data_IF_398249571852
#
_entry.id   IF_398249571852
#
_cell.length_a   1.000
_cell.length_b   1.000
_cell.length_c   1.000
_cell.angle_alpha   90.00
_cell.angle_beta   90.00
_cell.angle_gamma   90.00
#
_symmetry.space_group_name_H-M   'P 1'
#
loop_
_entity.id
_entity.type
_entity.pdbx_description
1 polymer ?
#
# COMPACT_ATOMS: atom_id res chain seq x y z
N UNK A 1 -21.61 5.13 12.00
CA UNK A 1 -20.39 5.40 12.79
C UNK A 1 -19.53 5.98 11.51
N UNK A 2 -18.99 7.20 11.43
CA UNK A 2 -17.77 7.82 10.45
C UNK A 2 -17.01 7.29 10.33
N UNK A 3 -15.80 6.92 9.93
CA UNK A 3 -14.46 7.53 9.36
C UNK A 3 -13.86 8.83 9.18
N UNK A 4 -13.30 9.40 10.04
CA UNK A 4 -12.64 10.44 9.48
C UNK A 4 -10.81 10.15 9.25
N UNK A 5 -10.45 10.01 7.84
CA UNK A 5 -9.89 9.74 7.23
C UNK A 5 -8.84 10.76 7.18
N UNK A 6 -7.52 11.07 7.77
CA UNK A 6 -6.10 11.94 7.22
C UNK A 6 -5.10 11.47 6.36
N UNK A 7 -4.89 11.80 5.33
CA UNK A 7 -4.90 11.29 4.02
C UNK A 7 -2.81 11.93 3.62
N UNK A 8 -2.67 11.97 3.68
CA UNK A 8 -0.73 12.50 3.13
C UNK A 8 -0.38 11.46 2.03
N UNK A 9 -0.47 12.57 1.10
CA UNK A 9 -0.11 11.96 -0.11
C UNK A 9 1.33 12.22 -0.31
N UNK A 10 2.42 11.43 -0.81
CA UNK A 10 4.27 11.89 -0.83
C UNK A 10 4.86 11.15 -1.57
N UNK A 11 5.54 12.35 -2.73
CA UNK A 11 5.96 12.09 -3.78
C UNK A 11 6.76 10.59 -3.79
N UNK A 12 6.67 9.91 -4.80
CA UNK A 12 7.85 8.24 -5.07
C UNK A 12 9.58 9.25 -5.41
N UNK A 13 9.62 10.07 -5.88
CA UNK A 13 10.72 10.18 -6.78
C UNK A 13 11.90 9.82 -5.44
N UNK A 14 12.57 9.08 -6.31
CA UNK A 14 14.20 9.03 -4.99
C UNK A 14 14.73 9.89 -4.71
N UNK A 15 14.71 11.37 -4.81
CA UNK A 15 15.39 12.58 -4.12
C UNK A 15 14.08 13.29 -2.61
N UNK A 16 12.74 12.27 -3.33
CA UNK A 16 11.82 13.24 -1.96
C UNK A 16 12.17 11.85 -1.01
N UNK A 17 12.38 10.58 -1.09
CA UNK A 17 11.96 9.68 0.04
C UNK A 17 12.67 9.96 0.81
N UNK A 18 13.68 10.14 1.09
CA UNK A 18 14.33 11.42 2.50
C UNK A 18 13.60 11.90 3.24
N UNK A 19 12.44 12.26 2.78
CA UNK A 19 10.57 13.22 3.08
C UNK A 19 10.12 11.91 4.27
N UNK A 20 9.95 11.19 3.45
CA UNK A 20 8.66 9.94 3.70
C UNK A 20 8.53 9.68 5.52
N UNK A 21 9.75 9.95 6.08
CA UNK A 21 10.00 9.54 7.89
C UNK A 21 9.33 10.58 8.06
N UNK A 22 8.88 11.75 8.01
CA UNK A 22 8.22 12.64 8.94
C UNK A 22 6.70 12.08 8.85
N UNK A 23 6.20 11.46 7.45
CA UNK A 23 4.85 10.96 8.17
C UNK A 23 4.95 9.51 8.92
N UNK A 24 5.51 8.76 9.24
CA UNK A 24 5.27 7.88 10.11
C UNK A 24 4.68 7.78 11.60
N UNK A 25 5.04 8.63 12.01
CA UNK A 25 4.38 8.58 13.02
C UNK A 25 3.13 8.99 13.25
N UNK A 26 2.15 7.80 14.06
CA UNK A 26 0.74 7.93 14.27
C UNK A 26 -0.03 7.46 12.87
N UNK A 27 0.74 6.10 12.07
CA UNK A 27 0.37 5.95 11.21
C UNK A 27 -0.16 4.34 11.19
N UNK A 28 -2.09 4.72 10.88
CA UNK A 28 -2.66 3.20 11.19
C UNK A 28 -2.13 2.42 9.62
N UNK A 29 -2.19 2.96 8.51
CA UNK A 29 -2.67 2.40 7.51
C UNK A 29 -1.31 2.64 6.79
N UNK A 30 -0.78 1.76 5.75
CA UNK A 30 0.24 2.72 4.70
C UNK A 30 -0.68 1.86 3.19
N UNK A 31 -0.85 2.85 2.27
CA UNK A 31 -1.42 2.75 0.81
C UNK A 31 -0.17 2.51 -0.16
N UNK A 32 -0.02 1.60 -0.63
CA UNK A 32 1.18 1.33 -1.51
C UNK A 32 0.61 1.37 -3.21
N UNK A 33 0.52 2.42 -3.70
CA UNK A 33 0.72 2.20 -5.41
C UNK A 33 1.82 2.32 -5.87
N UNK A 34 1.07 1.02 -7.02
CA UNK A 34 1.80 0.62 -8.14
C UNK A 34 1.56 0.74 -8.92
N UNK A 35 2.59 1.27 -10.34
CA UNK A 35 2.07 1.60 -11.26
C UNK A 35 2.03 -0.25 -12.30
N UNK A 36 0.95 -0.86 -12.50
CA UNK A 36 1.09 -1.92 -13.09
C UNK A 36 1.77 -2.18 -14.46
N UNK A 37 1.43 -1.11 -14.98
CA UNK A 37 2.44 -1.12 -16.62
C UNK A 37 3.64 -1.29 -16.42
N UNK A 38 4.51 -0.70 -15.65
CA UNK A 38 5.57 -0.55 -15.25
C UNK A 38 6.66 -1.54 -14.52
N UNK A 39 7.06 -2.59 -15.28
CA UNK A 39 7.63 -3.80 -15.04
C UNK A 39 9.20 -3.67 -14.24
N UNK A 40 9.75 -2.45 -15.04
CA UNK A 40 11.54 -2.40 -14.61
C UNK A 40 11.35 -1.88 -13.51
N UNK A 41 10.91 -1.20 -13.00
CA UNK A 41 10.31 -0.27 -11.49
C UNK A 41 9.77 -1.19 -10.87
N UNK A 42 9.62 -2.32 -10.45
CA UNK A 42 8.65 -3.19 -9.53
C UNK A 42 10.00 -3.68 -8.87
N UNK A 43 11.27 -3.76 -9.32
CA UNK A 43 12.26 -4.26 -8.12
C UNK A 43 12.54 -3.20 -7.24
N UNK A 44 12.71 -1.66 -7.50
CA UNK A 44 12.97 -1.10 -7.03
C UNK A 44 11.74 -0.58 -5.92
N UNK A 45 10.28 -0.99 -6.65
CA UNK A 45 9.48 -0.97 -5.73
C UNK A 45 9.60 -1.64 -4.74
N UNK A 46 9.71 -3.08 -4.81
CA UNK A 46 9.85 -4.24 -3.87
C UNK A 46 11.06 -3.61 -2.86
N UNK A 47 12.50 -2.89 -3.42
CA UNK A 47 13.03 -2.74 -2.24
C UNK A 47 12.75 -1.18 -1.42
N UNK A 48 12.38 -0.84 -1.72
CA UNK A 48 11.52 0.32 -1.21
C UNK A 48 10.75 0.18 -0.03
N UNK A 49 9.51 -1.07 -0.67
CA UNK A 49 8.78 -1.57 0.48
C UNK A 49 9.53 -2.23 1.74
N UNK A 50 10.64 -3.46 1.41
CA UNK A 50 10.82 -3.68 2.60
C UNK A 50 11.45 -2.57 3.18
N UNK A 51 12.42 -1.91 3.03
CA UNK A 51 13.13 -0.81 3.86
C UNK A 51 11.62 0.07 4.83
N UNK A 52 10.60 0.02 4.04
CA UNK A 52 9.24 0.72 4.95
C UNK A 52 8.90 0.17 6.07
N UNK A 53 8.82 -1.22 5.19
CA UNK A 53 8.26 -1.99 6.83
C UNK A 53 9.01 -2.99 7.89
N UNK A 54 10.39 -2.00 7.92
CA UNK A 54 11.34 -2.83 8.84
C UNK A 54 11.40 -1.06 9.95
N UNK A 55 10.68 -0.22 9.81
CA UNK A 55 10.74 1.41 10.31
C UNK A 55 9.83 0.75 11.37
N UNK A 56 10.40 0.88 12.75
CA UNK A 56 9.68 0.59 13.91
C UNK A 56 8.03 1.75 14.36
N UNK A 57 8.59 2.82 13.37
CA UNK A 57 7.32 3.79 12.95
C UNK A 57 5.94 3.20 12.48
N UNK A 58 6.16 2.07 11.82
CA UNK A 58 5.25 1.37 10.79
C UNK A 58 4.97 0.64 11.55
N UNK A 59 5.26 -0.25 12.69
CA UNK A 59 5.21 -1.39 13.22
C UNK A 59 3.91 -1.38 13.00
N UNK A 60 3.20 -2.61 12.93
CA UNK A 60 2.00 -2.74 12.66
C UNK A 60 1.07 -2.22 12.40
N UNK A 61 1.13 -1.27 11.60
CA UNK A 61 0.38 -0.56 10.37
C UNK A 61 -0.51 -1.76 9.32
N UNK A 62 -1.62 -1.40 8.69
CA UNK A 62 -2.49 -2.15 7.81
C UNK A 62 -2.01 -2.05 6.44
N UNK A 63 -1.55 -2.58 5.69
CA UNK A 63 -0.44 -2.45 4.27
C UNK A 63 -2.03 -2.66 3.10
N UNK A 64 -2.07 -1.19 2.57
CA UNK A 64 -2.92 -1.70 1.27
C UNK A 64 -2.12 -1.74 -0.03
N UNK A 65 -1.83 -2.65 -0.90
CA UNK A 65 -1.39 -2.65 -1.95
C UNK A 65 -2.10 -2.43 -3.35
N UNK A 66 -2.02 -0.78 -3.82
CA UNK A 66 -3.23 -0.68 -4.86
C UNK A 66 -2.36 -1.16 -6.38
N UNK A 67 -2.66 -2.06 -6.99
CA UNK A 67 -1.93 -2.56 -8.47
C UNK A 67 -2.71 -1.58 -9.40
N UNK A 68 -2.39 -0.46 -9.32
CA UNK A 68 -3.28 0.72 -10.57
C UNK A 68 -2.93 0.46 -11.63
N UNK A 69 -3.57 1.53 -12.40
CA UNK A 69 -3.49 1.12 -14.24
C UNK A 69 -3.73 0.22 -14.72
N UNK A 70 -5.00 -0.92 -14.04
CA UNK A 70 -5.49 -1.82 -14.63
C UNK A 70 -6.54 -1.86 -15.90
N UNK A 71 -6.52 -0.48 -16.45
CA UNK A 71 -7.33 0.25 -17.65
C UNK A 71 -6.53 -0.30 -18.61
N UNK A 72 -4.79 -0.24 -18.37
CA UNK A 72 -4.38 -0.42 -19.58
C UNK A 72 -3.71 -2.36 -20.29
N UNK A 73 -4.11 -2.64 -21.14
CA UNK A 73 -3.84 -3.55 -21.78
C UNK A 73 -2.23 -4.42 -21.32
N UNK A 74 -1.04 -3.20 -20.89
CA UNK A 74 -0.09 -3.94 -21.04
C UNK A 74 0.16 -4.22 -19.34
N UNK A 75 -0.68 -3.93 -18.31
CA UNK A 75 -0.79 -4.20 -16.73
C UNK A 75 -0.28 -5.64 -16.55
N UNK A 76 0.26 -5.98 -15.73
CA UNK A 76 0.34 -6.77 -14.48
C UNK A 76 -0.72 -7.30 -13.70
N UNK A 77 -1.34 -7.86 -14.08
CA UNK A 77 -2.37 -8.75 -12.89
C UNK A 77 -1.84 -8.53 -11.47
N UNK A 78 -2.35 -8.60 -10.37
CA UNK A 78 -2.95 -8.50 -8.67
C UNK A 78 -1.60 -8.84 -8.49
N UNK A 79 -1.67 -10.56 -9.19
CA UNK A 79 -1.38 -11.93 -8.31
C UNK A 79 0.61 -11.65 -9.20
N UNK A 80 0.59 -11.37 -10.02
CA UNK A 80 1.79 -11.19 -10.34
C UNK A 80 2.72 -9.91 -9.72
N UNK A 81 2.38 -8.90 -9.67
CA UNK A 81 2.57 -8.29 -8.37
C UNK A 81 2.86 -8.56 -7.57
N UNK A 82 2.05 -9.63 -6.64
CA UNK A 82 1.91 -10.08 -5.06
C UNK A 82 3.58 -10.64 -5.26
N UNK A 83 3.79 -11.86 -6.34
CA UNK A 83 4.38 -12.17 -6.24
C UNK A 83 5.98 -11.61 -6.60
N UNK A 84 6.19 -10.59 -7.64
CA UNK A 84 7.03 -9.54 -7.78
C UNK A 84 7.65 -8.84 -6.78
N UNK A 85 6.76 -8.42 -5.97
CA UNK A 85 6.81 -7.56 -4.49
C UNK A 85 7.12 -8.69 -3.27
N UNK A 86 7.29 -9.76 -3.16
CA UNK A 86 7.48 -11.10 -2.38
C UNK A 86 6.38 -10.51 -1.19
N UNK A 87 4.62 -10.44 -1.57
CA UNK A 87 3.97 -10.14 -0.27
C UNK A 87 3.55 -10.70 0.43
N UNK A 88 4.05 -12.28 0.54
CA UNK A 88 3.55 -13.60 0.94
C UNK A 88 4.88 -13.88 2.42
N UNK A 89 5.50 -13.38 2.11
CA UNK A 89 6.82 -13.22 2.97
C UNK A 89 6.43 -12.25 3.80
N UNK A 90 5.66 -11.17 3.77
CA UNK A 90 5.18 -10.50 5.14
C UNK A 90 4.45 -11.08 5.91
N UNK A 91 5.28 -11.12 6.90
CA UNK A 91 4.72 -11.54 8.43
C UNK A 91 4.21 -10.30 9.53
N UNK A 92 5.24 -9.24 8.92
CA UNK A 92 5.19 -8.61 10.25
C UNK A 92 3.89 -7.49 10.18
N UNK A 93 3.11 -7.67 8.85
CA UNK A 93 1.40 -6.37 8.75
C UNK A 93 0.60 -7.22 7.93
N UNK A 94 -1.06 -7.17 8.22
CA UNK A 94 -1.74 -7.28 7.61
C UNK A 94 -1.82 -6.57 5.98
N UNK A 95 -2.14 -7.53 5.20
CA UNK A 95 -1.83 -6.97 3.61
C UNK A 95 -2.87 -7.39 3.02
N UNK A 96 -3.50 -6.53 1.89
CA UNK A 96 -4.07 -6.73 0.58
C UNK A 96 -3.62 -6.43 -0.43
N UNK A 97 -3.64 -6.69 -1.76
CA UNK A 97 -3.47 -6.43 -2.98
C UNK A 97 -4.93 -6.28 -3.83
N UNK A 98 -4.94 -5.18 -4.64
CA UNK A 98 -6.30 -4.75 -5.17
C UNK A 98 -5.85 -4.32 -6.61
N UNK A 99 -6.62 -4.89 -7.63
CA UNK A 99 -6.16 -4.05 -8.96
C UNK A 99 -6.99 -2.77 -9.20
N UNK A 100 -6.56 -1.86 -9.52
CA UNK A 100 -7.35 -0.91 -9.53
C UNK A 100 -7.13 -0.29 -10.75
N UNK A 101 -7.54 1.22 -10.65
CA UNK A 101 -7.81 2.04 -11.72
C UNK A 101 -8.45 3.49 -11.11
N UNK A 102 -7.39 4.08 -11.13
CA UNK A 102 -7.47 5.50 -10.66
C UNK A 102 -8.18 6.28 -11.43
N UNK A 103 -8.40 6.31 -12.29
CA UNK A 103 -8.67 7.08 -13.66
C UNK A 103 -9.98 6.61 -14.07
N UNK A 104 -10.47 5.55 -13.85
CA UNK A 104 -11.88 4.99 -14.05
C UNK A 104 -13.15 4.80 -12.26
N UNK A 105 -11.73 4.52 -11.39
CA UNK A 105 -12.08 4.73 -9.70
C UNK A 105 -12.49 3.95 -9.55
N UNK A 106 -12.04 2.16 -10.62
CA UNK A 106 -12.45 0.98 -10.41
C UNK A 106 -11.45 0.70 -8.83
N UNK A 107 -12.54 -0.26 -8.03
CA UNK A 107 -11.81 -0.91 -6.58
C UNK A 107 -11.41 0.25 -5.68
N UNK A 108 -11.51 1.54 -5.63
CA UNK A 108 -10.72 2.18 -4.69
C UNK A 108 -11.61 2.14 -3.77
N UNK A 109 -12.51 2.37 -3.77
CA UNK A 109 -13.17 2.39 -2.92
C UNK A 109 -13.14 1.30 -1.77
N UNK A 110 -13.25 -0.67 -2.78
CA UNK A 110 -13.45 -1.11 -2.18
C UNK A 110 -11.61 -1.77 -1.43
N UNK A 111 -10.59 -1.17 -1.87
CA UNK A 111 -9.24 -0.89 -0.98
C UNK A 111 -9.33 -0.50 0.17
N UNK A 112 -10.35 0.66 0.21
CA UNK A 112 -10.23 1.33 1.21
C UNK A 112 -11.45 0.63 2.52
N UNK A 113 -12.34 -0.02 1.81
CA UNK A 113 -13.37 -0.70 2.66
C UNK A 113 -12.59 -1.32 3.79
N UNK A 114 -11.80 -2.27 2.78
CA UNK A 114 -11.21 -3.20 3.46
C UNK A 114 -9.87 -2.73 4.40
N UNK A 115 -9.25 -1.80 4.14
CA UNK A 115 -8.27 -1.13 4.66
C UNK A 115 -9.32 -0.44 6.47
N UNK A 116 -9.44 -0.18 6.14
CA UNK A 116 -10.86 0.62 7.34
C UNK A 116 -11.18 -0.51 8.35
N UNK A 117 -11.92 -1.80 7.89
CA UNK A 117 -12.22 -2.96 8.17
C UNK A 117 -11.09 -3.83 9.29
N UNK A 118 -9.66 -3.33 8.44
CA UNK A 118 -8.82 -4.49 8.64
C UNK A 118 -8.29 -3.49 10.19
N UNK A 119 -7.71 -2.11 10.06
CA UNK A 119 -7.30 -1.04 10.67
C UNK A 119 -8.66 -0.71 12.49
N UNK A 120 -9.67 -1.15 11.71
CA UNK A 120 -11.02 -1.11 12.92
C UNK A 120 -10.49 -2.89 13.52
N UNK A 121 -10.53 -3.68 13.61
CA UNK A 121 -10.43 -4.77 13.91
C UNK A 121 -9.27 -5.12 14.46
N UNK A 122 -7.78 -4.36 14.34
CA UNK A 122 -6.75 -4.30 14.81
C UNK A 122 -6.89 -3.22 16.24
N UNK A 123 -7.66 -2.67 16.30
CA UNK A 123 -7.47 -1.64 17.31
C UNK A 123 -8.57 -2.05 18.31
N UNK A 124 -9.27 -2.46 17.63
CA UNK A 124 -10.42 -3.13 18.86
C UNK A 124 -9.80 -4.48 19.09
N UNK A 125 -9.24 -5.27 19.02
CA UNK A 125 -8.60 -6.77 19.77
C UNK A 125 -7.35 -6.62 20.50
N UNK A 126 -6.88 -5.00 20.58
CA UNK A 126 -5.86 -4.41 22.00
C UNK A 126 -5.84 -3.77 22.74
N UNK A 127 -7.82 -3.74 22.70
CA UNK A 127 -8.10 -3.78 24.24
C UNK A 127 -8.04 -5.00 24.84
#
# INVERSE_FOLDING_TARGET
MGFKLNIWDVGGQKSLRSYWRNYFETTDALIWVVDSSDRLRLEDCRVELSKLLVEERLAGATLLVFANKQDLSSSLKPSQIRELLHLDEITTHHWLILGCSAVTGENLLDGINWLLKDVSCRIFSSD
#
